data_IF_233577795647
#
_entry.id   IF_233577795647
#
_cell.length_a   1.000
_cell.length_b   1.000
_cell.length_c   1.000
_cell.angle_alpha   90.00
_cell.angle_beta   90.00
_cell.angle_gamma   90.00
#
_symmetry.space_group_name_H-M   'P 1'
#
loop_
_entity.id
_entity.type
_entity.pdbx_description
1 polymer ?
#
# COMPACT_ATOMS: atom_id res chain seq x y z
N UNK A 1 9.98 -13.61 14.35
CA UNK A 1 9.82 -14.95 13.00
C UNK A 1 11.04 -14.69 11.69
N UNK A 2 11.24 -13.82 11.46
CA UNK A 2 12.49 -13.72 10.28
C UNK A 2 13.91 -14.29 10.96
N UNK A 3 14.09 -13.98 12.79
CA UNK A 3 15.22 -14.40 13.76
C UNK A 3 15.34 -16.17 13.84
N UNK A 4 14.53 -16.36 13.85
CA UNK A 4 14.23 -18.20 14.11
C UNK A 4 14.87 -18.69 12.70
N UNK A 5 14.58 -18.45 11.58
CA UNK A 5 14.63 -18.76 10.37
C UNK A 5 15.84 -18.34 10.10
N UNK A 6 16.40 -17.54 10.51
CA UNK A 6 17.77 -16.95 9.99
C UNK A 6 18.86 -18.33 10.88
N UNK A 7 18.66 -18.52 12.50
CA UNK A 7 19.27 -19.34 12.90
C UNK A 7 18.84 -20.87 12.42
N UNK A 8 18.12 -21.13 12.15
CA UNK A 8 17.69 -22.28 11.63
C UNK A 8 18.42 -22.61 10.26
N UNK A 9 18.64 -21.40 9.08
CA UNK A 9 19.05 -21.92 7.98
C UNK A 9 20.59 -22.14 7.98
N UNK A 10 21.11 -21.74 8.92
CA UNK A 10 22.89 -21.91 9.20
C UNK A 10 22.73 -22.31 10.73
N UNK A 11 22.88 -23.33 10.93
CA UNK A 11 23.03 -24.04 12.13
C UNK A 11 24.65 -24.71 12.65
N UNK A 12 25.58 -24.75 11.62
CA UNK A 12 26.72 -24.52 12.04
C UNK A 12 27.22 -23.12 12.10
N UNK A 13 26.49 -22.25 11.71
CA UNK A 13 26.92 -20.63 12.21
C UNK A 13 26.49 -19.95 13.47
N UNK A 14 26.87 -20.93 14.58
CA UNK A 14 26.11 -20.72 16.44
C UNK A 14 26.33 -19.12 16.15
N UNK A 15 27.14 -18.18 16.18
CA UNK A 15 27.18 -16.87 16.12
C UNK A 15 26.15 -15.88 16.01
N UNK A 16 25.81 -15.58 16.79
CA UNK A 16 23.89 -14.23 16.83
C UNK A 16 24.75 -13.04 16.05
N UNK A 17 26.04 -12.79 16.12
CA UNK A 17 26.69 -11.93 15.96
C UNK A 17 26.75 -11.78 14.11
N UNK A 18 27.15 -13.27 13.98
CA UNK A 18 27.06 -13.49 12.37
C UNK A 18 26.12 -13.40 11.87
N UNK A 19 24.80 -13.96 12.36
CA UNK A 19 23.50 -14.31 11.74
C UNK A 19 22.99 -12.59 11.63
N UNK A 20 23.20 -11.91 12.78
CA UNK A 20 23.22 -10.46 12.31
C UNK A 20 24.10 -9.32 11.25
N UNK A 21 24.98 -9.83 11.31
CA UNK A 21 25.87 -9.12 10.30
C UNK A 21 25.23 -9.61 9.04
N UNK A 22 24.69 -10.76 8.64
CA UNK A 22 24.92 -11.16 7.30
C UNK A 22 23.54 -10.63 7.24
N UNK A 23 22.00 -10.26 7.72
CA UNK A 23 21.02 -9.97 7.38
C UNK A 23 20.01 -8.66 7.59
N UNK A 24 20.92 -8.24 8.90
CA UNK A 24 20.38 -7.31 9.74
C UNK A 24 21.00 -5.58 9.16
N UNK A 25 20.56 -5.29 8.46
CA UNK A 25 22.00 -4.28 7.95
C UNK A 25 21.01 -2.80 8.40
N UNK A 26 22.04 -1.66 8.36
CA UNK A 26 21.43 -0.14 8.48
C UNK A 26 21.21 0.39 7.03
N UNK A 27 19.82 0.86 6.86
CA UNK A 27 19.65 1.74 5.82
C UNK A 27 18.98 3.07 6.01
N UNK A 28 20.04 4.10 5.56
CA UNK A 28 19.61 5.45 5.89
C UNK A 28 19.33 5.55 6.96
N UNK A 29 18.14 6.43 8.05
CA UNK A 29 17.76 6.53 9.37
C UNK A 29 17.67 4.84 10.68
N UNK A 30 17.56 4.22 9.34
CA UNK A 30 17.10 2.59 9.54
C UNK A 30 17.98 1.75 10.14
N UNK A 31 18.18 0.97 11.10
CA UNK A 31 18.25 0.18 11.71
C UNK A 31 17.87 -1.47 11.84
N UNK A 32 18.65 -2.50 11.72
CA UNK A 32 17.86 -3.63 12.07
C UNK A 32 16.90 -3.95 11.04
N UNK A 33 17.35 -3.52 9.30
CA UNK A 33 16.74 -3.84 8.14
C UNK A 33 16.82 -5.18 7.93
N UNK A 34 16.10 -6.16 7.56
CA UNK A 34 16.13 -7.19 7.36
C UNK A 34 16.76 -7.14 5.51
N UNK A 35 17.75 -7.69 5.34
CA UNK A 35 17.97 -7.78 3.31
C UNK A 35 19.09 -8.56 3.00
N UNK A 36 19.36 -8.66 1.93
CA UNK A 36 20.39 -9.44 1.56
C UNK A 36 21.42 -8.52 0.07
N UNK A 37 22.45 -8.71 0.04
CA UNK A 37 22.99 -7.82 -1.12
C UNK A 37 22.24 -7.21 -1.50
N UNK A 38 21.08 -7.92 -2.17
CA UNK A 38 20.79 -7.76 -3.61
C UNK A 38 19.45 -7.02 -3.04
N UNK A 39 18.66 -7.56 -2.26
CA UNK A 39 17.01 -7.48 -2.05
C UNK A 39 16.99 -7.15 -0.36
N UNK A 40 15.71 -6.24 -0.52
CA UNK A 40 15.61 -5.87 0.98
C UNK A 40 14.44 -6.16 0.98
N UNK A 41 13.53 -6.65 2.51
CA UNK A 41 12.38 -7.08 2.93
C UNK A 41 11.12 -5.67 3.06
N UNK A 42 10.27 -5.30 2.28
CA UNK A 42 9.69 -3.97 2.63
C UNK A 42 8.82 -4.16 3.88
N UNK A 43 8.92 -3.01 4.20
CA UNK A 43 8.19 -3.11 5.36
C UNK A 43 6.59 -2.81 5.16
N UNK A 44 5.69 -3.56 5.83
CA UNK A 44 4.50 -3.46 5.73
C UNK A 44 4.07 -1.92 6.11
N UNK A 45 4.83 -1.04 7.28
CA UNK A 45 4.65 0.34 7.40
C UNK A 45 5.05 1.73 6.40
N UNK A 46 5.90 1.34 5.50
CA UNK A 46 6.07 2.02 4.32
C UNK A 46 4.60 2.02 3.20
N UNK A 47 4.11 0.83 3.51
CA UNK A 47 2.84 0.92 2.41
C UNK A 47 1.77 1.92 2.62
N UNK A 48 1.92 3.05 1.75
CA UNK A 48 0.70 4.02 1.58
C UNK A 48 -0.41 3.23 1.93
N UNK A 49 -1.63 3.75 3.19
CA UNK A 49 -2.80 3.24 3.50
C UNK A 49 -3.62 3.90 2.22
N UNK A 50 -4.61 3.27 1.02
CA UNK A 50 -5.25 3.48 0.30
C UNK A 50 -6.83 3.28 1.15
N UNK A 51 -7.12 4.28 0.95
CA UNK A 51 -8.43 4.20 1.69
C UNK A 51 -9.99 4.45 0.41
N UNK A 52 -10.82 3.70 0.39
CA UNK A 52 -11.48 3.11 -0.77
C UNK A 52 -12.94 4.23 -0.12
N UNK A 53 -13.33 4.88 -0.95
CA UNK A 53 -14.91 5.41 -0.50
C UNK A 53 -15.73 3.78 -0.65
N UNK A 54 -16.70 3.92 0.93
CA UNK A 54 -17.91 3.16 0.94
C UNK A 54 -18.75 2.77 -0.65
N UNK A 55 -19.74 1.78 -0.80
CA UNK A 55 -20.88 1.84 -1.18
C UNK A 55 -21.50 2.48 -1.17
N UNK A 56 -22.59 3.05 -1.68
CA UNK A 56 -23.80 3.06 -1.23
C UNK A 56 -24.23 2.03 -1.39
N UNK A 57 -24.78 1.37 0.27
CA UNK A 57 -25.05 0.24 -0.25
C UNK A 57 -26.99 0.29 0.04
N UNK A 58 -27.56 1.54 -0.12
CA UNK A 58 -29.06 1.46 -0.42
C UNK A 58 -29.01 1.79 -1.97
N UNK A 59 -28.28 1.50 -2.65
CA UNK A 59 -28.47 1.35 -4.36
C UNK A 59 -28.36 0.31 -4.89
N UNK A 60 -29.09 0.04 -6.14
CA UNK A 60 -28.87 -1.07 -6.70
C UNK A 60 -28.41 -0.99 -8.04
N UNK A 61 -27.40 -1.90 -7.93
CA UNK A 61 -26.67 -1.88 -9.50
C UNK A 61 -27.44 -1.95 -10.90
N UNK A 62 -28.86 -2.51 -10.74
CA UNK A 62 -29.51 -2.75 -11.96
C UNK A 62 -30.79 -1.71 -11.80
N UNK A 63 -31.06 -1.20 -10.68
CA UNK A 63 -32.06 -0.02 -10.97
C UNK A 63 -31.39 1.31 -10.73
N UNK A 64 -30.56 1.59 -10.12
CA UNK A 64 -29.77 2.82 -10.02
C UNK A 64 -28.44 2.82 -10.87
N UNK A 65 -28.37 1.97 -12.12
CA UNK A 65 -26.97 2.10 -12.93
C UNK A 65 -26.52 3.32 -12.84
N UNK A 66 -26.90 4.89 -12.92
CA UNK A 66 -26.50 5.52 -13.56
C UNK A 66 -25.56 5.98 -12.26
N UNK A 67 -26.15 6.20 -10.98
CA UNK A 67 -24.63 6.35 -9.40
C UNK A 67 -23.88 5.35 -9.73
N UNK A 68 -23.61 4.37 -10.08
CA UNK A 68 -22.87 3.55 -10.74
C UNK A 68 -21.94 3.67 -11.48
N UNK A 69 -22.37 4.37 -13.16
CA UNK A 69 -21.50 4.73 -14.39
C UNK A 69 -20.80 6.40 -13.83
N UNK A 70 -21.62 7.33 -12.95
CA UNK A 70 -20.61 8.31 -12.27
C UNK A 70 -19.67 7.77 -11.46
N UNK A 71 -20.11 6.89 -10.49
CA UNK A 71 -18.41 6.39 -9.82
C UNK A 71 -17.77 5.96 -10.60
N UNK A 72 -17.60 5.42 -11.56
CA UNK A 72 -16.53 4.77 -12.40
C UNK A 72 -15.63 5.94 -13.27
N UNK A 73 -16.84 7.12 -13.92
CA UNK A 73 -16.09 8.05 -13.86
C UNK A 73 -15.30 8.81 -13.02
N UNK A 74 -15.88 8.94 -11.97
CA UNK A 74 -15.34 9.65 -11.14
C UNK A 74 -13.67 8.87 -10.02
N UNK A 75 -14.02 7.54 -10.24
CA UNK A 75 -12.62 6.52 -10.57
C UNK A 75 -12.05 6.66 -11.17
N UNK A 76 -11.91 6.91 -12.57
CA UNK A 76 -11.12 7.29 -13.53
C UNK A 76 -10.48 8.61 -13.79
N UNK A 77 -11.57 9.78 -13.16
CA UNK A 77 -11.17 11.22 -13.45
C UNK A 77 -9.74 10.94 -11.96
N UNK A 78 -10.13 10.92 -10.93
CA UNK A 78 -9.16 10.53 -9.36
C UNK A 78 -7.85 9.78 -10.32
N UNK A 79 -7.80 9.27 -11.03
CA UNK A 79 -6.34 8.49 -11.45
C UNK A 79 -5.86 9.60 -12.46
N UNK A 80 -6.70 10.54 -13.10
CA UNK A 80 -5.39 11.39 -13.81
C UNK A 80 -4.86 12.47 -12.94
N UNK A 81 -3.71 13.02 -13.97
CA UNK A 81 -2.86 14.56 -12.78
C UNK A 81 -3.98 15.43 -12.06
N UNK A 82 -3.51 15.52 -10.94
CA UNK A 82 -3.74 16.41 -9.72
C UNK A 82 -4.52 17.85 -10.20
N UNK A 83 -4.14 18.51 -11.49
CA UNK A 83 -5.42 19.31 -12.67
C UNK A 83 -6.50 19.11 -13.03
N UNK A 84 -6.62 18.01 -12.71
CA UNK A 84 -8.37 17.08 -13.00
C UNK A 84 -8.68 17.61 -11.76
N UNK A 85 -8.21 17.21 -10.46
CA UNK A 85 -8.90 16.87 -9.42
C UNK A 85 -9.68 18.33 -8.86
N UNK A 86 -9.13 19.64 -9.36
CA UNK A 86 -9.41 20.84 -9.09
C UNK A 86 -10.61 21.31 -10.13
N UNK A 87 -10.72 20.43 -11.21
CA UNK A 87 -11.90 20.90 -12.10
C UNK A 87 -12.82 19.99 -11.45
N UNK A 88 -12.48 19.06 -11.15
CA UNK A 88 -14.22 18.07 -10.31
C UNK A 88 -14.55 18.40 -8.72
N UNK A 89 -13.92 19.17 -8.31
CA UNK A 89 -14.13 19.92 -7.13
C UNK A 89 -15.45 20.95 -7.06
N UNK A 90 -15.20 21.61 -8.52
CA UNK A 90 -16.18 22.33 -9.32
C UNK A 90 -17.35 21.94 -10.15
N UNK A 91 -17.62 20.58 -10.15
CA UNK A 91 -18.50 20.04 -10.94
C UNK A 91 -19.51 18.63 -9.88
N UNK A 92 -18.93 19.14 -8.32
CA UNK A 92 -19.76 18.28 -7.34
C UNK A 92 -20.89 19.00 -7.05
N UNK A 93 -21.50 19.93 -7.06
CA UNK A 93 -22.92 20.28 -6.90
C UNK A 93 -23.93 19.70 -7.61
N UNK A 94 -23.83 19.60 -8.58
CA UNK A 94 -24.70 18.90 -9.20
C UNK A 94 -25.17 16.97 -9.55
N UNK A 95 -24.07 16.59 -8.76
CA UNK A 95 -24.63 14.74 -8.91
C UNK A 95 -24.71 14.31 -7.82
N UNK A 96 -25.75 13.73 -7.48
CA UNK A 96 -26.21 12.92 -6.51
C UNK A 96 -25.73 13.30 -5.23
N UNK A 97 -26.01 14.11 -4.43
CA UNK A 97 -25.54 13.77 -2.45
C UNK A 97 -26.13 12.53 -2.33
#
# INVERSE_FOLDING_TARGET
>A
MLWKWAKRRHPEKNSKTWVANRYWHTEGTRNWVFSTKKIRLKLFSDMKIVRHIGLKLDKNPYLDAECFKLRKLRQKALKLSNWYKTRWDKLKDGLCA
#
